data_IF_399664183466
#
_entry.id   IF_399664183466
#
_cell.length_a   1.000
_cell.length_b   1.000
_cell.length_c   1.000
_cell.angle_alpha   90.00
_cell.angle_beta   90.00
_cell.angle_gamma   90.00
#
_symmetry.space_group_name_H-M   'P 1'
#
loop_
_entity.id
_entity.type
_entity.pdbx_description
1 polymer ?
#
# COMPACT_ATOMS: atom_id res chain seq x y z
N UNK A 1 3.29 -0.44 -6.13
CA UNK A 1 4.06 0.22 -4.67
C UNK A 1 4.26 1.61 -5.34
N UNK A 2 4.54 1.98 -6.14
CA UNK A 2 4.69 3.27 -6.82
C UNK A 2 3.33 4.36 -6.69
N UNK A 3 2.31 3.56 -6.86
CA UNK A 3 0.42 4.50 -6.82
C UNK A 3 0.22 4.56 -5.46
N UNK A 4 0.86 3.62 -4.17
CA UNK A 4 0.54 3.58 -2.77
C UNK A 4 1.63 4.79 -2.65
N UNK A 5 3.02 4.77 -2.98
CA UNK A 5 3.81 5.91 -2.41
C UNK A 5 3.15 7.28 -2.83
N UNK A 6 2.64 7.76 -3.94
CA UNK A 6 1.86 8.97 -4.37
C UNK A 6 0.98 8.99 -3.36
N UNK A 7 -0.35 8.27 -3.23
CA UNK A 7 -0.86 8.67 -2.04
C UNK A 7 -0.66 8.73 -0.69
N UNK A 8 0.25 7.95 -0.50
CA UNK A 8 1.21 8.33 1.37
C UNK A 8 1.60 9.95 0.80
N UNK A 9 2.20 10.38 0.17
CA UNK A 9 3.08 11.54 -0.13
C UNK A 9 1.48 13.04 -0.46
N UNK A 10 0.99 12.18 -1.06
CA UNK A 10 -0.75 13.39 -1.28
C UNK A 10 -1.22 13.67 0.72
N UNK A 11 -1.45 12.05 1.40
CA UNK A 11 -1.69 12.08 2.56
C UNK A 11 -0.80 13.35 3.53
N UNK A 12 0.70 13.18 3.39
CA UNK A 12 1.42 13.94 4.23
C UNK A 12 1.53 15.22 3.79
N UNK A 13 1.29 15.50 2.48
CA UNK A 13 0.93 17.28 1.82
C UNK A 13 -0.11 18.22 2.41
N UNK A 14 -1.23 17.45 2.89
CA UNK A 14 -2.36 18.25 2.75
C UNK A 14 -2.62 17.85 4.72
N UNK A 15 -3.32 19.16 4.90
CA UNK A 15 -4.08 19.10 6.24
C UNK A 15 -5.05 19.26 6.04
N UNK A 16 -5.83 18.44 7.15
CA UNK A 16 -7.68 17.87 7.02
C UNK A 16 -8.33 18.75 7.98
N UNK A 17 -8.60 19.96 7.63
CA UNK A 17 -9.00 21.22 8.68
C UNK A 17 -10.60 21.43 8.34
N UNK A 18 -10.93 21.21 6.85
CA UNK A 18 -12.35 21.56 6.50
C UNK A 18 -13.19 20.51 5.83
N UNK A 19 -13.94 21.05 5.27
CA UNK A 19 -15.02 19.84 4.60
C UNK A 19 -14.47 19.42 3.06
N UNK A 20 -13.78 20.28 2.38
CA UNK A 20 -13.11 19.97 0.95
C UNK A 20 -11.80 18.74 1.34
N UNK A 21 -10.77 19.20 2.47
CA UNK A 21 -10.12 18.39 2.96
C UNK A 21 -10.23 17.39 3.06
N UNK A 22 -11.63 17.27 3.72
CA UNK A 22 -12.17 15.65 4.39
C UNK A 22 -12.57 14.93 3.30
N UNK A 23 -12.99 15.62 2.50
CA UNK A 23 -13.92 14.64 0.64
C UNK A 23 -12.40 14.35 0.45
N UNK A 24 -11.71 14.95 0.28
CA UNK A 24 -9.80 14.66 -0.58
C UNK A 24 -9.59 13.51 0.04
N UNK A 25 -9.38 13.30 1.35
CA UNK A 25 -9.23 12.15 2.66
C UNK A 25 -10.10 11.25 2.21
N UNK A 26 -11.36 10.77 2.28
CA UNK A 26 -12.42 10.07 1.85
C UNK A 26 -11.59 9.27 0.39
N UNK A 27 -11.44 10.16 -0.50
CA UNK A 27 -10.95 10.36 -2.20
C UNK A 27 -9.89 9.09 -2.22
N UNK A 28 -8.73 9.66 -1.13
CA UNK A 28 -7.72 9.29 -1.40
C UNK A 28 -7.66 7.83 -0.28
N UNK A 29 -8.58 7.62 0.28
CA UNK A 29 -8.79 6.32 0.79
C UNK A 29 -9.40 4.90 -0.32
N UNK A 30 -10.13 5.74 -0.34
CA UNK A 30 -11.00 5.29 -1.48
C UNK A 30 -10.14 4.58 -2.44
N UNK A 31 -9.44 5.29 -3.23
CA UNK A 31 -8.10 4.61 -3.85
C UNK A 31 -6.92 3.96 -3.41
N UNK A 32 -6.57 4.01 -2.47
CA UNK A 32 -5.86 3.21 -2.07
C UNK A 32 -6.57 1.74 -1.69
N UNK A 33 -8.07 1.59 -1.22
CA UNK A 33 -8.44 0.45 -0.82
C UNK A 33 -9.04 -0.08 -2.37
N UNK A 34 -8.83 0.85 -3.66
CA UNK A 34 -8.99 0.25 -5.29
C UNK A 34 -7.11 -0.54 -5.67
N UNK A 35 -6.75 -0.09 -5.37
CA UNK A 35 -5.12 0.08 -5.28
C UNK A 35 -5.08 -1.61 -5.04
N UNK A 36 -5.29 -1.65 -3.21
CA UNK A 36 -4.82 -2.73 -2.52
C UNK A 36 -5.78 -4.31 -3.27
N UNK A 37 -6.91 -3.56 -3.95
CA UNK A 37 -7.57 -4.60 -4.27
C UNK A 37 -6.91 -5.14 -5.74
N UNK A 38 -6.85 -4.32 -6.58
CA UNK A 38 -6.02 -4.90 -7.73
C UNK A 38 -5.28 -5.38 -7.68
N UNK A 39 -3.68 -5.39 -6.28
CA UNK A 39 -2.85 -5.74 -6.04
C UNK A 39 -3.43 -7.34 -5.65
N UNK A 40 -3.96 -7.25 -4.71
CA UNK A 40 -5.06 -8.79 -4.29
C UNK A 40 -5.01 -9.66 -5.42
N UNK A 41 -5.93 -9.09 -6.66
CA UNK A 41 -6.50 -9.70 -7.36
C UNK A 41 -4.96 -10.30 -8.34
N UNK A 42 -3.94 -9.44 -8.72
CA UNK A 42 -3.08 -9.73 -9.72
C UNK A 42 -1.68 -10.39 -8.55
N UNK A 43 -2.05 -10.70 -7.05
CA UNK A 43 -0.84 -11.52 -6.48
C UNK A 43 -1.55 -12.73 -6.63
N UNK A 44 -2.74 -12.90 -6.17
CA UNK A 44 -3.83 -14.34 -6.16
C UNK A 44 -3.71 -14.97 -7.73
N UNK A 45 -3.93 -14.42 -8.82
CA UNK A 45 -4.01 -14.43 -10.13
C UNK A 45 -2.30 -15.24 -10.68
N UNK A 46 -1.33 -14.79 -9.79
CA UNK A 46 -0.16 -15.51 -10.48
C UNK A 46 0.21 -16.33 -9.21
N UNK A 47 -0.68 -16.68 -8.35
CA UNK A 47 -0.31 -17.90 -7.08
C UNK A 47 1.05 -17.43 -6.38
N UNK A 48 1.41 -16.27 -6.56
CA UNK A 48 2.55 -15.87 -6.17
C UNK A 48 2.98 -16.10 -4.64
N UNK A 49 2.29 -15.41 -3.32
CA UNK A 49 2.39 -15.17 -2.25
C UNK A 49 1.57 -15.34 -1.23
N UNK A 50 1.03 -16.08 -1.03
CA UNK A 50 0.17 -16.34 0.43
C UNK A 50 0.83 -15.30 1.63
N UNK A 51 1.58 -14.75 1.91
CA UNK A 51 1.83 -13.34 2.98
C UNK A 51 1.34 -12.54 2.34
N UNK A 52 2.06 -12.12 1.34
CA UNK A 52 1.43 -10.94 0.63
C UNK A 52 -0.09 -10.72 0.16
N UNK A 53 -0.77 -11.67 -0.05
CA UNK A 53 -2.04 -11.65 -0.18
C UNK A 53 -2.99 -11.36 1.21
N UNK A 54 -2.39 -12.17 2.10
CA UNK A 54 -2.98 -11.52 3.29
C UNK A 54 -2.45 -10.94 3.98
N UNK A 55 -1.38 -10.01 3.45
CA UNK A 55 -1.03 -8.40 3.98
C UNK A 55 -1.71 -7.44 3.55
N UNK A 56 -1.94 -7.65 1.71
CA UNK A 56 -3.05 -6.62 1.08
C UNK A 56 -4.12 -6.67 1.64
N UNK A 57 -5.13 -8.00 2.34
CA UNK A 57 -5.96 -7.84 2.73
C UNK A 57 -6.33 -7.28 3.92
N UNK A 58 -5.22 -7.57 5.06
CA UNK A 58 -5.14 -6.45 6.08
C UNK A 58 -5.02 -4.76 5.98
N UNK A 59 -4.61 -4.50 4.75
CA UNK A 59 -4.66 -3.54 4.93
C UNK A 59 -5.32 -2.81 4.09
N UNK A 60 -6.19 -3.11 3.12
CA UNK A 60 -7.58 -3.41 2.66
C UNK A 60 -8.50 -2.87 3.92
N UNK A 61 -8.58 -4.26 4.78
CA UNK A 61 -9.59 -3.30 6.35
C UNK A 61 -9.24 -2.91 7.20
N UNK A 62 -7.71 -2.13 7.37
CA UNK A 62 -7.83 -1.19 7.82
C UNK A 62 -7.84 -0.51 7.36
N UNK A 63 -8.21 0.13 6.05
CA UNK A 63 -8.57 1.29 5.12
C UNK A 63 -10.33 1.54 5.54
N UNK A 64 -10.69 0.33 5.14
CA UNK A 64 -11.85 0.04 5.27
C UNK A 64 -12.72 1.03 6.42
N UNK A 65 -12.12 0.62 7.54
CA UNK A 65 -12.44 0.87 8.87
C UNK A 65 -11.92 2.29 8.79
N UNK A 66 -11.37 3.08 9.08
CA UNK A 66 -10.87 4.30 8.39
C UNK A 66 -11.43 5.21 8.05
N UNK A 67 -12.07 4.92 6.44
CA UNK A 67 -12.86 5.28 6.13
C UNK A 67 -14.32 5.47 6.65
N UNK A 68 -15.03 4.50 6.96
CA UNK A 68 -15.80 4.27 8.26
C UNK A 68 -15.97 5.29 9.54
N UNK A 69 -14.99 5.45 10.10
CA UNK A 69 -14.74 5.90 11.21
C UNK A 69 -14.78 7.46 10.53
N UNK A 70 -13.81 8.17 9.26
CA UNK A 70 -14.07 9.73 9.37
C UNK A 70 -15.98 9.69 8.02
N UNK A 71 -16.41 8.79 7.61
CA UNK A 71 -17.87 8.70 7.36
C UNK A 71 -18.92 9.16 8.83
N UNK A 72 -18.26 8.33 9.62
CA UNK A 72 -19.38 8.53 11.13
C UNK A 72 -19.06 9.65 11.77
N UNK A 73 -17.73 10.51 12.48
CA UNK A 73 -17.17 11.42 12.61
C UNK A 73 -18.14 12.70 12.18
N UNK A 74 -18.54 13.03 13.19
CA UNK A 74 -18.81 14.89 12.84
C UNK A 74 -17.49 15.86 12.88
N UNK A 75 -18.15 16.59 12.11
CA UNK A 75 -17.02 17.70 10.64
C UNK A 75 -15.92 17.70 12.05
N UNK A 76 -16.05 18.49 13.17
CA UNK A 76 -15.48 19.04 14.17
C UNK A 76 -14.63 18.53 15.21
N UNK A 77 -14.00 17.37 14.56
CA UNK A 77 -13.46 16.52 15.09
C UNK A 77 -11.75 16.38 14.50
N UNK A 78 -10.72 17.59 14.42
CA UNK A 78 -9.95 17.69 13.73
C UNK A 78 -9.14 16.72 13.99
N UNK A 79 -8.71 16.48 15.12
CA UNK A 79 -7.62 15.76 15.93
C UNK A 79 -8.10 14.23 15.46
N UNK A 80 -9.08 13.58 15.30
CA UNK A 80 -9.62 12.04 14.79
C UNK A 80 -9.05 11.95 13.24
N UNK A 81 -9.51 13.10 12.36
CA UNK A 81 -9.00 13.06 10.95
C UNK A 81 -7.47 13.41 11.08
N UNK A 82 -6.48 13.67 11.75
CA UNK A 82 -5.34 13.68 11.82
C UNK A 82 -4.82 12.64 12.12
N UNK A 83 -5.28 11.69 13.37
CA UNK A 83 -4.78 10.79 13.73
C UNK A 83 -5.21 9.35 12.75
N UNK A 84 -6.26 9.68 11.67
CA UNK A 84 -6.47 8.79 10.98
C UNK A 84 -5.07 8.58 9.61
N UNK A 85 -5.28 9.71 9.52
CA UNK A 85 -4.16 10.37 8.21
C UNK A 85 -2.81 9.88 8.56
N UNK A 86 -2.87 9.83 9.86
CA UNK A 86 -1.08 9.37 10.27
C UNK A 86 -1.55 8.20 10.40
N UNK A 87 -2.30 6.80 10.71
CA UNK A 87 -2.42 5.68 11.12
C UNK A 87 -2.38 4.85 9.14
N UNK A 88 -3.10 5.97 8.45
CA UNK A 88 -2.82 5.29 7.23
C UNK A 88 -1.76 5.10 6.73
N UNK A 89 -0.96 6.16 6.86
CA UNK A 89 0.61 6.59 6.56
C UNK A 89 1.64 5.37 6.81
N UNK A 90 1.15 5.18 8.49
CA UNK A 90 1.60 3.92 9.05
C UNK A 90 1.85 2.94 8.61
N UNK A 91 0.35 2.47 7.82
CA UNK A 91 -0.04 1.53 6.89
C UNK A 91 0.76 1.09 5.67
N UNK A 92 0.80 1.98 5.16
CA UNK A 92 0.98 2.34 4.11
C UNK A 92 2.69 2.11 3.81
N UNK A 93 3.40 2.72 5.07
CA UNK A 93 5.00 2.46 5.14
C UNK A 93 5.30 0.78 5.58
N UNK A 94 3.97 0.59 6.33
CA UNK A 94 4.35 -1.22 7.02
C UNK A 94 4.70 -1.99 5.71
N UNK A 95 3.24 -1.78 4.94
CA UNK A 95 3.38 -2.46 3.56
C UNK A 95 4.06 -2.20 2.77
N UNK A 96 4.71 -1.25 2.26
CA UNK A 96 5.92 -0.80 1.71
C UNK A 96 7.23 -1.59 1.74
N UNK A 97 7.64 -1.65 3.48
CA UNK A 97 8.86 -1.94 4.00
C UNK A 97 8.62 -3.37 3.75
N UNK A 98 7.48 -4.18 4.23
CA UNK A 98 7.62 -5.58 3.79
C UNK A 98 7.49 -5.73 2.36
N UNK A 99 7.34 -5.01 1.41
CA UNK A 99 7.18 -5.51 -0.11
C UNK A 99 8.33 -5.80 -0.63
N UNK A 100 9.17 -4.12 0.24
CA UNK A 100 11.05 -4.33 -0.67
C UNK A 100 11.80 -5.43 -0.03
N UNK A 101 11.46 -6.29 0.90
CA UNK A 101 12.05 -7.43 1.28
C UNK A 101 11.91 -8.70 0.55
N UNK A 102 10.74 -8.91 0.14
CA UNK A 102 10.53 -9.71 -1.22
C UNK A 102 11.23 -9.57 -2.65
N UNK A 103 11.25 -8.29 -2.68
CA UNK A 103 11.84 -8.18 -4.49
C UNK A 103 13.36 -8.79 -4.17
N UNK A 104 14.27 -8.37 -3.01
CA UNK A 104 15.69 -9.22 -2.50
C UNK A 104 16.02 -10.21 -3.01
N UNK A 105 14.72 -11.35 -3.10
CA UNK A 105 14.77 -12.76 -3.16
C UNK A 105 14.75 -13.42 -4.40
N UNK A 106 14.63 -12.82 -5.45
CA UNK A 106 15.14 -12.94 -7.02
C UNK A 106 16.38 -12.38 -7.96
N UNK A 107 17.74 -12.55 -7.42
CA UNK A 107 18.04 -12.74 -8.41
C UNK A 107 18.50 -13.74 -8.08
N UNK A 108 18.54 -14.91 -9.48
CA UNK A 108 18.92 -16.25 -9.56
C UNK A 108 20.71 -15.39 -10.45
N UNK A 109 21.32 -15.49 -9.38
CA UNK A 109 22.92 -15.82 -10.12
C UNK A 109 22.84 -16.68 -11.46
N UNK A 110 22.32 -16.57 -12.12
CA UNK A 110 22.51 -17.73 -13.32
C UNK A 110 24.18 -17.90 -13.32
N UNK A 111 24.77 -19.14 -12.87
CA UNK A 111 25.87 -19.95 -13.37
C UNK A 111 25.97 -19.84 -14.53
N UNK A 112 27.00 -18.87 -14.72
CA UNK A 112 27.74 -19.50 -15.94
C UNK A 112 28.17 -20.57 -16.17
N UNK A 113 28.10 -21.75 -16.39
CA UNK A 113 28.21 -22.83 -16.60
C UNK A 113 29.15 -22.58 -18.17
N UNK A 114 29.88 -21.75 -18.38
CA UNK A 114 30.67 -22.18 -20.20
C UNK A 114 31.54 -23.08 -20.14
N UNK A 115 30.73 -24.09 -20.29
CA UNK A 115 30.94 -25.73 -21.20
C UNK A 115 30.67 -25.14 -22.45
N UNK A 116 31.90 -25.59 -23.45
CA UNK A 116 32.26 -26.04 -24.10
C UNK A 116 33.97 -26.26 -24.67
N UNK A 117 34.26 -26.92 -25.14
CA UNK A 117 35.60 -27.14 -25.29
C UNK A 117 36.19 -27.11 -26.96
N UNK A 118 37.61 -27.00 -26.94
CA UNK A 118 38.71 -27.60 -28.04
C UNK A 118 38.36 -25.82 -29.02
N UNK A 119 40.01 -25.49 -28.94
CA UNK A 119 40.85 -25.66 -30.50
C UNK A 119 42.52 -26.25 -30.16
N UNK A 120 42.20 -26.64 -30.81
CA UNK A 120 43.89 -27.39 -31.55
C UNK A 120 45.26 -26.56 -31.32
#
# INVERSE_FOLDING_TARGET
>A
MLELLQIKRQLEEQRYTNTESLFELRLLLMEAASILTRKHITNAKQEKDVKMSALLLRSFDNIRSYFYIIETTKRDYEDCFINIQNLVVKDMLNLLSLSDMQDYKIVPLQKTSNNSPVFI
#
